data_IF_587389733486
#
_entry.id   IF_587389733486
#
_cell.length_a   1.000
_cell.length_b   1.000
_cell.length_c   1.000
_cell.angle_alpha   90.00
_cell.angle_beta   90.00
_cell.angle_gamma   90.00
#
_symmetry.space_group_name_H-M   'P 1'
#
loop_
_entity.id
_entity.type
_entity.pdbx_description
1 polymer ?
#
# COMPACT_ATOMS: atom_id res chain seq x y z
N UNK A 1 6.79 -11.92 9.18
CA UNK A 1 5.92 -13.72 8.03
C UNK A 1 5.80 -12.63 6.97
N UNK A 2 5.80 -12.94 5.85
CA UNK A 2 5.15 -12.37 4.48
C UNK A 2 3.77 -12.87 4.29
N UNK A 3 3.11 -11.60 4.75
CA UNK A 3 1.93 -11.81 4.53
C UNK A 3 1.30 -11.19 3.17
N UNK A 4 1.31 -12.51 2.69
CA UNK A 4 1.16 -11.96 0.38
C UNK A 4 1.88 -12.41 -0.26
N UNK A 5 3.14 -12.95 0.16
CA UNK A 5 4.08 -12.67 -1.24
C UNK A 5 4.25 -14.41 -2.05
N UNK A 6 3.16 -15.42 -1.06
CA UNK A 6 3.30 -16.63 -1.98
C UNK A 6 2.08 -16.28 -2.82
N UNK A 7 0.77 -15.60 -2.18
CA UNK A 7 -0.03 -15.73 -3.34
C UNK A 7 -0.08 -14.81 -4.56
N UNK A 8 0.72 -13.65 -4.66
CA UNK A 8 1.23 -12.64 -5.08
C UNK A 8 1.87 -13.54 -6.72
N UNK A 9 3.07 -14.45 -5.68
CA UNK A 9 3.96 -15.30 -6.89
C UNK A 9 3.61 -16.30 -7.44
N UNK A 10 1.88 -16.82 -7.10
CA UNK A 10 0.98 -17.82 -7.72
C UNK A 10 0.64 -16.85 -8.75
N UNK A 11 -0.40 -15.63 -8.64
CA UNK A 11 -1.39 -14.88 -9.61
C UNK A 11 -0.02 -14.16 -10.46
N UNK A 12 0.77 -13.89 -10.07
CA UNK A 12 1.90 -13.62 -11.22
C UNK A 12 2.41 -14.57 -12.65
N UNK A 13 2.52 -15.77 -11.89
CA UNK A 13 2.48 -16.66 -12.62
C UNK A 13 1.12 -17.42 -13.59
N UNK A 14 -0.09 -16.64 -13.50
CA UNK A 14 -1.36 -17.22 -13.84
C UNK A 14 -1.24 -16.13 -14.83
N UNK A 15 -1.24 -15.28 -14.62
CA UNK A 15 -0.98 -14.01 -15.23
C UNK A 15 0.09 -14.10 -16.50
N UNK A 16 1.10 -14.76 -16.35
CA UNK A 16 2.26 -14.56 -17.20
C UNK A 16 1.74 -16.42 -17.96
N UNK A 17 1.10 -17.32 -17.88
CA UNK A 17 0.50 -18.29 -18.58
C UNK A 17 -0.64 -17.84 -19.22
N UNK A 18 -1.35 -16.36 -18.47
CA UNK A 18 -2.85 -16.34 -19.62
C UNK A 18 -2.01 -15.17 -20.79
N UNK A 19 -1.03 -15.23 -20.49
CA UNK A 19 0.00 -13.64 -21.27
C UNK A 19 -1.32 -12.24 -21.04
N UNK A 20 -1.26 -12.18 -19.38
CA UNK A 20 -1.80 -11.03 -19.09
C UNK A 20 -0.98 -10.07 -18.81
N UNK A 21 -0.83 -9.05 -19.49
CA UNK A 21 -0.11 -7.86 -19.58
C UNK A 21 -0.46 -6.36 -18.88
N UNK A 22 -1.82 -6.97 -18.49
CA UNK A 22 -2.15 -5.20 -18.09
C UNK A 22 -3.13 -5.93 -17.53
N UNK A 23 -3.07 -5.75 -15.87
CA UNK A 23 -4.39 -6.23 -14.79
C UNK A 23 -4.05 -5.14 -14.01
N UNK A 24 -5.54 -4.84 -13.79
CA UNK A 24 -5.70 -4.39 -12.32
C UNK A 24 -5.55 -4.48 -11.09
N UNK A 25 -4.31 -4.98 -10.97
CA UNK A 25 -4.23 -5.07 -9.99
C UNK A 25 -4.11 -4.62 -8.13
N UNK A 26 -4.20 -4.35 -7.27
CA UNK A 26 -4.27 -3.92 -5.59
C UNK A 26 -3.22 -5.03 -5.10
N UNK A 27 -2.34 -4.31 -4.38
CA UNK A 27 -1.01 -4.48 -3.99
C UNK A 27 -1.12 -4.83 -2.15
N UNK A 28 -1.06 -4.75 -0.93
CA UNK A 28 -0.75 -4.31 0.20
C UNK A 28 0.94 -3.63 0.17
N UNK A 29 0.66 -2.38 1.32
CA UNK A 29 1.87 -2.35 1.73
C UNK A 29 1.81 -1.79 2.82
N UNK A 30 2.83 -2.40 4.01
CA UNK A 30 2.76 -1.49 5.40
C UNK A 30 2.84 -0.23 5.72
N UNK A 31 3.03 0.18 6.65
CA UNK A 31 3.06 1.47 7.40
C UNK A 31 4.27 1.84 7.55
N UNK A 32 5.45 1.42 7.50
CA UNK A 32 6.71 1.10 8.08
C UNK A 32 7.35 2.01 6.62
N UNK A 33 7.58 3.55 7.13
CA UNK A 33 7.93 4.53 6.06
C UNK A 33 9.39 3.94 5.29
N UNK A 34 10.27 2.71 6.04
CA UNK A 34 11.62 2.44 5.29
C UNK A 34 11.22 1.35 4.45
N UNK A 35 9.88 0.59 4.48
CA UNK A 35 9.46 -0.57 3.49
C UNK A 35 8.80 -0.59 2.64
N UNK A 36 7.91 0.64 2.51
CA UNK A 36 6.68 0.66 1.74
C UNK A 36 7.61 0.59 -0.30
N UNK A 37 8.45 1.57 -0.18
CA UNK A 37 9.32 1.33 -1.72
C UNK A 37 9.60 -0.13 -1.90
N UNK A 38 10.21 -0.98 -1.21
CA UNK A 38 10.88 -2.48 -1.53
C UNK A 38 9.04 -2.68 -1.20
N UNK A 39 7.94 -2.66 -0.44
CA UNK A 39 7.43 -3.67 -0.52
C UNK A 39 6.20 -3.33 -2.11
N UNK A 40 6.74 -2.17 -2.74
CA UNK A 40 5.69 -1.89 -3.85
C UNK A 40 6.35 -2.77 -5.30
N UNK A 41 7.45 -2.59 -5.34
CA UNK A 41 8.55 -3.27 -5.79
C UNK A 41 8.74 -4.69 -5.71
N UNK A 42 8.63 -4.94 -4.80
CA UNK A 42 8.66 -6.87 -4.58
C UNK A 42 7.31 -7.11 -5.01
N UNK A 43 6.17 -6.57 -4.66
CA UNK A 43 4.60 -6.45 -5.32
C UNK A 43 4.59 -6.64 -6.88
N UNK A 44 5.49 -5.89 -7.46
CA UNK A 44 5.51 -5.64 -8.87
C UNK A 44 6.57 -7.02 -9.63
N UNK A 45 7.35 -6.97 -8.63
CA UNK A 45 8.43 -8.48 -9.00
C UNK A 45 7.63 -9.78 -9.32
N UNK A 46 6.82 -9.97 -7.70
CA UNK A 46 5.86 -11.08 -8.01
C UNK A 46 5.20 -11.22 -8.48
N UNK A 47 4.17 -10.46 -9.05
CA UNK A 47 3.28 -10.55 -10.03
C UNK A 47 3.50 -10.52 -11.34
N UNK A 48 4.83 -9.96 -11.73
CA UNK A 48 5.42 -9.93 -13.04
C UNK A 48 4.86 -8.52 -13.98
N UNK A 49 4.32 -7.57 -13.03
CA UNK A 49 3.99 -6.29 -13.42
C UNK A 49 4.97 -5.30 -13.36
N UNK A 50 4.92 -4.08 -14.47
CA UNK A 50 5.79 -2.93 -14.51
C UNK A 50 5.86 -1.73 -13.27
N UNK A 51 4.34 -2.13 -12.77
CA UNK A 51 3.56 -1.54 -11.57
C UNK A 51 2.47 -2.03 -11.59
N UNK A 52 2.00 -1.37 -10.29
CA UNK A 52 0.61 -1.68 -9.52
C UNK A 52 -0.39 -0.75 -10.15
N UNK A 53 -1.78 -0.92 -9.91
CA UNK A 53 -2.86 -0.32 -10.39
C UNK A 53 -3.17 0.66 -9.02
N UNK A 54 -3.39 -0.21 -7.85
CA UNK A 54 -3.03 0.60 -6.23
C UNK A 54 -2.10 -0.25 -5.14
N UNK A 55 -1.27 0.78 -4.87
CA UNK A 55 -0.95 0.22 -3.65
C UNK A 55 -2.08 0.61 -2.32
N UNK A 56 -2.28 -0.63 -1.29
CA UNK A 56 -3.43 -0.43 -0.62
C UNK A 56 -2.44 -0.38 0.73
N UNK A 57 -2.89 0.50 1.81
CA UNK A 57 -2.00 0.34 3.12
C UNK A 57 -3.27 0.51 3.90
N UNK A 58 -2.76 -1.27 4.52
CA UNK A 58 -3.97 -1.59 4.78
C UNK A 58 -3.52 -1.63 6.53
N UNK A 59 -4.90 -1.09 7.66
CA UNK A 59 -4.71 -1.04 9.13
C UNK A 59 -3.68 -0.28 9.48
N UNK A 60 -3.74 0.78 9.02
CA UNK A 60 -2.58 2.01 9.74
C UNK A 60 -3.10 1.79 11.01
N UNK A 61 -3.90 2.03 11.69
CA UNK A 61 -4.38 2.22 12.89
C UNK A 61 -3.66 0.83 13.77
N UNK A 62 -3.40 -0.24 13.36
CA UNK A 62 -1.92 -1.33 13.83
C UNK A 62 -0.81 -0.61 14.23
N UNK A 63 -0.11 -0.30 13.61
CA UNK A 63 0.64 0.76 13.67
C UNK A 63 0.93 1.83 14.97
N UNK A 64 -0.34 2.31 14.90
CA UNK A 64 -0.56 3.54 16.03
C UNK A 64 -0.28 2.55 17.76
N UNK A 65 -0.98 1.42 17.47
CA UNK A 65 -0.91 0.22 18.64
C UNK A 65 0.77 0.17 18.66
N UNK A 66 1.51 -0.37 17.63
CA UNK A 66 2.67 -1.09 18.18
C UNK A 66 3.65 0.26 18.14
N UNK A 67 3.40 1.78 18.26
CA UNK A 67 3.90 3.18 18.64
C UNK A 67 3.65 3.15 20.17
N UNK A 68 2.53 2.53 20.62
CA UNK A 68 1.83 2.73 22.27
C UNK A 68 0.93 3.79 22.21
N UNK A 69 0.58 3.99 21.08
CA UNK A 69 -0.60 5.27 21.09
C UNK A 69 -0.17 6.32 20.73
N UNK A 70 1.29 6.60 20.53
CA UNK A 70 1.97 7.53 20.35
C UNK A 70 1.26 8.27 19.13
N UNK A 71 0.26 9.44 19.02
CA UNK A 71 -0.29 9.70 17.88
C UNK A 71 0.64 10.76 17.14
N UNK A 72 1.38 11.82 17.95
CA UNK A 72 2.32 12.58 17.03
C UNK A 72 3.04 11.57 16.00
N UNK A 73 4.13 10.91 16.87
CA UNK A 73 5.10 9.60 16.31
C UNK A 73 4.00 9.20 14.85
N UNK A 74 3.34 8.49 15.11
CA UNK A 74 2.37 8.23 13.89
C UNK A 74 1.13 9.08 13.15
N UNK A 75 1.03 9.89 13.30
CA UNK A 75 0.87 10.80 12.01
C UNK A 75 2.31 10.95 11.24
N UNK A 76 3.37 11.52 11.85
CA UNK A 76 4.71 11.85 11.60
C UNK A 76 5.06 10.25 10.15
N UNK A 77 5.08 9.42 11.16
CA UNK A 77 5.36 8.22 10.17
C UNK A 77 4.15 8.03 9.19
N UNK A 78 3.08 8.48 9.18
CA UNK A 78 1.83 8.26 8.44
C UNK A 78 2.54 8.77 6.75
N UNK A 79 2.50 10.26 7.48
CA UNK A 79 2.73 11.67 6.58
C UNK A 79 3.98 11.26 5.41
N UNK A 80 4.79 10.36 6.02
CA UNK A 80 6.02 10.57 5.56
C UNK A 80 5.79 8.83 4.44
N UNK A 81 4.94 7.77 4.99
CA UNK A 81 4.14 7.20 4.25
C UNK A 81 3.73 7.29 2.67
N UNK A 82 2.45 8.41 3.20
CA UNK A 82 1.84 9.08 1.76
C UNK A 82 2.39 9.79 1.11
N UNK A 83 3.52 10.72 1.21
CA UNK A 83 4.80 11.33 0.33
C UNK A 83 5.49 10.28 -0.51
N UNK A 84 5.65 9.10 0.33
CA UNK A 84 6.00 8.45 -0.64
C UNK A 84 5.30 7.59 -1.46
N UNK A 85 4.21 7.09 -1.53
CA UNK A 85 3.63 6.68 -2.43
C UNK A 85 2.99 7.53 -3.33
N UNK A 86 2.94 8.91 -3.00
CA UNK A 86 2.63 10.13 -4.13
C UNK A 86 4.07 10.05 -5.10
N UNK A 87 5.27 9.83 -4.55
CA UNK A 87 6.30 10.04 -5.45
C UNK A 87 6.91 8.52 -6.18
N UNK A 88 6.11 7.17 -5.90
CA UNK A 88 5.70 6.18 -6.49
C UNK A 88 4.55 5.91 -7.48
N UNK A 89 3.64 7.36 -7.04
CA UNK A 89 2.50 7.00 -8.78
C UNK A 89 3.27 8.08 -9.39
N UNK A 90 4.08 9.40 -8.82
CA UNK A 90 4.84 10.25 -9.70
C UNK A 90 5.68 9.45 -10.85
N UNK A 91 6.46 8.29 -10.23
CA UNK A 91 7.64 7.45 -11.39
C UNK A 91 6.73 6.20 -11.66
N UNK A 92 5.69 6.47 -11.82
CA UNK A 92 4.47 5.14 -12.77
C UNK A 92 4.69 3.76 -12.23
N UNK A 93 5.31 3.79 -10.80
CA UNK A 93 5.24 2.40 -10.18
C UNK A 93 4.16 2.07 -9.60
N UNK A 94 3.08 3.02 -9.81
CA UNK A 94 1.58 2.58 -9.29
C UNK A 94 1.06 3.56 -10.22
N UNK A 95 -0.37 3.31 -10.16
CA UNK A 95 -1.18 4.41 -10.95
C UNK A 95 -1.79 5.26 -9.54
N UNK A 96 -1.88 4.87 -8.46
CA UNK A 96 -2.41 5.61 -6.77
C UNK A 96 -2.13 4.63 -5.80
N UNK A 97 -3.18 5.20 -4.74
CA UNK A 97 -3.21 4.42 -3.39
C UNK A 97 -4.49 4.54 -2.84
N UNK A 98 -4.83 3.61 -2.22
CA UNK A 98 -6.00 4.09 -0.98
C UNK A 98 -5.07 3.26 0.29
N UNK A 99 -5.87 3.98 1.32
CA UNK A 99 -6.16 3.33 2.80
C UNK A 99 -7.33 3.33 3.49
N UNK A 100 -7.04 2.12 3.71
CA UNK A 100 -8.04 1.75 4.61
C UNK A 100 -7.58 1.55 5.69
N UNK A 101 -8.36 2.66 6.36
CA UNK A 101 -8.03 3.20 7.62
C UNK A 101 -9.67 4.33 8.54
N UNK A 102 -9.87 3.41 9.09
CA UNK A 102 -11.03 4.05 10.30
C UNK A 102 -11.13 5.40 11.03
N UNK A 103 -9.18 5.75 10.89
CA UNK A 103 -8.69 6.61 11.54
C UNK A 103 -9.13 8.11 10.81
N UNK A 104 -9.20 7.84 9.25
CA UNK A 104 -9.77 9.71 8.71
C UNK A 104 -11.23 9.93 9.27
N UNK A 105 -12.13 8.95 9.57
CA UNK A 105 -13.41 9.31 10.26
C UNK A 105 -13.42 9.79 11.55
N UNK A 106 -12.64 9.39 12.13
CA UNK A 106 -12.45 9.96 13.60
C UNK A 106 -11.76 11.20 13.79
N UNK A 107 -10.74 11.60 12.89
CA UNK A 107 -10.22 12.95 12.78
C UNK A 107 -10.83 13.76 12.51
N UNK A 108 -11.94 13.63 11.53
CA UNK A 108 -12.26 14.95 11.29
C UNK A 108 -14.04 14.95 11.25
N UNK A 109 -14.48 14.22 12.12
CA UNK A 109 -15.74 14.11 12.35
C UNK A 109 -16.90 13.41 11.31
N UNK A 110 -17.05 12.35 10.78
CA UNK A 110 -17.83 11.95 9.90
C UNK A 110 -17.48 11.61 8.39
N UNK A 111 -16.97 11.23 7.46
CA UNK A 111 -16.98 10.46 6.27
C UNK A 111 -15.93 9.15 6.24
N UNK A 112 -17.05 7.87 6.10
CA UNK A 112 -15.88 6.49 5.74
C UNK A 112 -14.95 6.82 4.64
N UNK A 113 -14.75 7.71 4.21
CA UNK A 113 -13.46 7.63 2.66
C UNK A 113 -12.70 8.32 3.16
N UNK A 114 -10.95 7.48 3.75
CA UNK A 114 -9.94 8.45 4.05
C UNK A 114 -9.20 8.72 2.29
N UNK A 115 -8.42 9.54 2.46
CA UNK A 115 -7.76 9.91 0.94
C UNK A 115 -7.65 8.87 0.13
N UNK A 116 -8.08 9.02 -0.65
CA UNK A 116 -7.92 8.64 -2.32
C UNK A 116 -7.36 9.39 -3.02
N UNK A 117 -6.50 8.65 -3.84
CA UNK A 117 -5.80 9.34 -5.26
C UNK A 117 -5.30 7.99 -6.31
#
# INVERSE_FOLDING_TARGET
AARGGAAEALLGRLLTDFDVRDASIRSRVTMDPASVQADVTQACERLGQERLHRAWLDSPEMRLLELQRDTDAFWKEFRLVLVQLEALAEAGRIEGYDVASALWSAKDGGGDEGPSI
#
